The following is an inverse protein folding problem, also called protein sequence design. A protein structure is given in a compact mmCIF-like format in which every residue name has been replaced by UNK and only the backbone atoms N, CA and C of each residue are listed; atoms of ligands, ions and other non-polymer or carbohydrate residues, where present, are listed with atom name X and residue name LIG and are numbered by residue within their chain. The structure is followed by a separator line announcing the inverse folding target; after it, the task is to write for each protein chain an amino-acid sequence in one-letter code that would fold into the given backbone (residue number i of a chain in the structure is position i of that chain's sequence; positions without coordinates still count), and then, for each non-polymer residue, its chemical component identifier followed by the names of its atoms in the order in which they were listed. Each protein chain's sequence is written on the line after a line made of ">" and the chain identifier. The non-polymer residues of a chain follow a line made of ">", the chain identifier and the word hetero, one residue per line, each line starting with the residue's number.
data_IF_111272522681
#
_entry.id   IF_111272522681
#
_cell.length_a   1.000
_cell.length_b   1.000
_cell.length_c   1.000
_cell.angle_alpha   90.00
_cell.angle_beta   90.00
_cell.angle_gamma   90.00
#
_symmetry.space_group_name_H-M   'P 1'
#
loop_
_entity.id
_entity.type
_entity.pdbx_description
1 polymer ?
#
# COMPACT_ATOMS: atom_id res chain seq x y z
N UNK A 1 -21.34 5.80 5.84
CA UNK A 1 -20.55 4.83 4.49
C UNK A 1 -20.12 6.03 3.22
N UNK A 2 -19.23 6.77 3.71
CA UNK A 2 -18.87 8.14 2.93
C UNK A 2 -17.28 8.15 2.56
N UNK A 3 -16.63 6.93 2.54
CA UNK A 3 -15.40 7.12 1.83
C UNK A 3 -15.26 6.15 0.60
N UNK A 4 -15.89 5.40 -0.07
CA UNK A 4 -15.97 5.14 -1.42
C UNK A 4 -15.95 6.24 -2.49
N UNK A 5 -16.96 7.20 -2.03
CA UNK A 5 -17.65 8.81 -2.81
C UNK A 5 -16.11 9.41 -3.27
N UNK A 6 -14.97 9.63 -2.14
CA UNK A 6 -14.62 10.24 -2.24
C UNK A 6 -13.26 10.50 -2.92
N UNK A 7 -13.07 9.16 -3.18
CA UNK A 7 -11.24 8.03 -4.25
C UNK A 7 -12.39 8.41 -5.50
N UNK A 8 -13.52 8.67 -5.62
CA UNK A 8 -14.14 8.60 -7.21
C UNK A 8 -13.34 9.50 -7.97
N UNK A 9 -12.22 10.72 -7.41
CA UNK A 9 -11.90 11.17 -8.63
C UNK A 9 -10.44 11.24 -8.62
N UNK A 10 -9.45 11.51 -9.44
CA UNK A 10 -7.89 11.57 -9.95
C UNK A 10 -7.21 12.35 -8.79
N UNK A 11 -7.71 13.48 -8.25
CA UNK A 11 -7.08 14.05 -7.42
C UNK A 11 -7.23 13.85 -5.64
N UNK A 12 -8.60 12.75 -5.79
CA UNK A 12 -8.57 12.38 -3.82
C UNK A 12 -7.55 11.06 -4.17
N UNK A 13 -7.62 10.50 -4.76
CA UNK A 13 -6.29 9.42 -5.02
C UNK A 13 -5.16 9.67 -5.43
N UNK A 14 -4.78 11.10 -6.00
CA UNK A 14 -3.10 11.20 -5.66
C UNK A 14 -3.16 11.74 -4.57
N UNK A 15 -3.75 12.63 -3.72
CA UNK A 15 -3.73 12.99 -2.52
C UNK A 15 -3.79 11.74 -1.62
N UNK A 16 -4.64 10.89 -1.61
CA UNK A 16 -4.51 9.56 -0.71
C UNK A 16 -3.06 9.01 -0.50
N UNK A 17 -3.07 8.46 -2.01
CA UNK A 17 -0.94 7.84 -2.45
C UNK A 17 -0.01 8.70 -1.54
N UNK A 18 -0.18 9.95 -1.96
CA UNK A 18 0.89 10.60 -1.25
C UNK A 18 0.95 11.04 0.34
N UNK A 19 -0.54 10.68 0.87
CA UNK A 19 -0.38 10.59 2.50
C UNK A 19 -0.05 9.12 2.63
N UNK A 20 -0.28 8.03 2.21
CA UNK A 20 -0.02 6.61 2.14
C UNK A 20 1.19 6.41 2.07
N UNK A 21 2.15 7.55 1.32
CA UNK A 21 4.04 7.77 0.90
C UNK A 21 4.19 7.65 2.40
N UNK A 22 3.69 8.83 2.97
CA UNK A 22 4.32 9.20 4.45
C UNK A 22 4.59 8.09 5.42
N UNK A 23 3.86 6.74 5.46
CA UNK A 23 3.95 5.41 6.71
C UNK A 23 5.06 4.93 5.81
N UNK A 24 5.63 4.86 4.74
CA UNK A 24 6.89 4.18 3.86
C UNK A 24 7.76 4.84 4.64
N UNK A 25 8.85 3.80 4.69
CA UNK A 25 10.39 4.02 5.25
C UNK A 25 10.69 5.31 4.62
N UNK A 26 11.63 6.23 5.79
CA UNK A 26 11.74 7.87 4.82
C UNK A 26 12.71 7.74 3.60
N UNK A 27 13.93 6.62 3.41
CA UNK A 27 14.79 6.48 2.21
C UNK A 27 13.98 6.33 1.03
N UNK A 28 12.72 5.28 0.98
CA UNK A 28 11.96 5.29 -0.27
C UNK A 28 10.79 6.01 -0.44
N UNK A 29 10.49 6.85 0.16
CA UNK A 29 9.10 7.99 0.06
C UNK A 29 9.43 8.72 -1.31
N UNK A 30 11.29 9.17 -1.67
CA UNK A 30 11.11 10.11 -2.85
C UNK A 30 10.30 9.47 -4.28
N UNK A 31 11.25 7.79 -4.02
CA UNK A 31 10.96 7.70 -5.29
C UNK A 31 9.31 7.26 -5.40
N UNK A 32 8.82 6.65 -4.51
CA UNK A 32 7.64 6.70 -4.17
C UNK A 32 6.46 8.17 -5.42
N UNK A 33 6.48 8.53 -4.21
CA UNK A 33 6.72 10.20 -4.72
C UNK A 33 6.51 10.72 -6.49
N UNK A 34 7.29 10.37 -6.49
CA UNK A 34 8.22 10.70 -7.83
C UNK A 34 7.65 9.49 -8.87
N UNK A 35 7.34 8.33 -8.52
CA UNK A 35 6.40 7.21 -9.16
C UNK A 35 4.96 7.80 -9.57
N UNK A 36 4.52 8.06 -8.62
CA UNK A 36 3.20 8.74 -8.25
C UNK A 36 2.83 9.14 -9.41
N UNK A 37 3.75 10.68 -9.27
CA UNK A 37 3.65 12.10 -9.80
C UNK A 37 3.96 11.60 -11.86
N UNK A 38 4.83 10.78 -12.02
CA UNK A 38 5.00 10.44 -13.39
C UNK A 38 3.77 9.47 -13.84
N UNK A 39 3.12 8.46 -12.93
CA UNK A 39 2.11 7.39 -13.33
C UNK A 39 1.07 8.69 -13.65
N UNK A 40 0.24 9.49 -13.34
CA UNK A 40 -0.61 10.17 -13.15
C UNK A 40 -0.37 11.67 -14.32
N UNK A 41 0.67 11.79 -14.95
CA UNK A 41 1.42 12.53 -15.86
C UNK A 41 1.21 11.70 -17.18
N UNK A 42 1.42 10.51 -17.13
CA UNK A 42 1.18 9.66 -18.11
C UNK A 42 -0.08 9.42 -18.56
N UNK A 43 -1.21 9.47 -17.81
CA UNK A 43 -2.38 9.25 -17.81
C UNK A 43 -3.26 10.36 -17.62
N UNK A 44 -2.83 11.31 -18.16
CA UNK A 44 -3.19 13.05 -17.76
C UNK A 44 -4.65 13.05 -18.82
N UNK A 45 -4.45 12.42 -20.22
CA UNK A 45 -5.46 11.94 -21.35
C UNK A 45 -6.61 11.28 -20.67
N UNK A 46 -6.56 10.10 -19.96
CA UNK A 46 -7.29 9.24 -19.81
C UNK A 46 -8.82 9.85 -19.66
N UNK A 47 -9.93 9.68 -20.40
CA UNK A 47 -11.18 10.01 -19.86
C UNK A 47 -11.97 9.24 -20.06
N UNK A 48 -11.75 7.67 -19.91
CA UNK A 48 -12.79 6.55 -20.06
C UNK A 48 -12.97 6.37 -18.48
N UNK A 49 -14.40 6.67 -18.00
CA UNK A 49 -14.54 6.70 -16.49
C UNK A 49 -14.45 5.12 -16.20
N UNK A 50 -13.99 3.95 -17.11
CA UNK A 50 -14.09 2.57 -16.25
C UNK A 50 -12.82 2.21 -15.99
N UNK A 51 -11.84 2.76 -17.36
CA UNK A 51 -10.24 2.16 -17.22
C UNK A 51 -9.71 3.53 -15.47
N UNK A 52 -10.73 4.61 -15.54
CA UNK A 52 -10.26 5.47 -14.21
C UNK A 52 -10.57 4.55 -12.91
N UNK A 53 -11.85 3.80 -12.95
CA UNK A 53 -11.97 3.27 -12.12
C UNK A 53 -11.09 2.00 -11.32
N UNK A 54 -11.02 1.29 -12.72
CA UNK A 54 -9.92 0.38 -12.74
C UNK A 54 -8.45 0.54 -11.84
N UNK A 55 -7.70 1.91 -12.63
CA UNK A 55 -7.01 1.97 -12.35
C UNK A 55 -6.93 2.76 -11.20
N UNK A 56 -7.72 3.36 -10.59
CA UNK A 56 -7.86 3.75 -8.78
C UNK A 56 -8.15 2.69 -8.44
N UNK A 57 -9.19 1.20 -8.19
CA UNK A 57 -8.80 0.08 -7.27
C UNK A 57 -7.54 -0.53 -7.15
N UNK A 58 -6.70 -0.43 -8.42
CA UNK A 58 -5.19 -0.96 -8.63
C UNK A 58 -4.75 0.07 -7.77
N UNK A 59 -4.58 1.10 -8.11
CA UNK A 59 -3.31 1.74 -7.61
C UNK A 59 -3.52 1.57 -5.49
N UNK A 60 -4.84 1.17 -5.09
CA UNK A 60 -5.36 1.50 -3.92
C UNK A 60 -4.34 0.22 -3.26
N UNK A 61 -4.89 -1.17 -4.18
CA UNK A 61 -4.47 -2.02 -3.87
C UNK A 61 -2.95 -2.45 -3.49
N UNK A 62 -2.46 -1.79 -4.47
CA UNK A 62 -0.97 -1.82 -4.71
C UNK A 62 -0.31 -1.02 -3.08
N UNK A 63 -0.89 -0.14 -3.14
CA UNK A 63 -0.40 1.16 -2.28
C UNK A 63 -0.41 0.30 -0.43
N UNK A 64 -1.96 -0.44 -0.33
CA UNK A 64 -2.35 -1.36 0.49
C UNK A 64 -1.12 -2.42 1.16
N UNK A 65 -0.95 -2.98 -0.23
CA UNK A 65 -0.06 -4.23 -0.60
C UNK A 65 1.22 -4.19 0.37
N UNK A 66 1.80 -3.25 -0.61
CA UNK A 66 2.93 -2.36 0.13
C UNK A 66 3.17 -2.01 1.49
N UNK A 67 2.08 -1.22 1.82
CA UNK A 67 2.21 -1.04 3.04
C UNK A 67 2.25 -2.34 4.45
N UNK A 68 1.24 -2.95 4.32
CA UNK A 68 1.30 -4.68 4.55
C UNK A 68 2.36 -5.60 4.66
N UNK A 69 3.10 -4.94 3.50
CA UNK A 69 4.93 -5.57 3.71
C UNK A 69 5.81 -4.72 4.26
N UNK A 70 5.66 -3.78 3.82
CA UNK A 70 6.53 -2.54 5.16
C UNK A 70 6.35 -2.98 6.37
N UNK A 71 4.90 -3.22 6.87
CA UNK A 71 4.96 -3.37 8.43
C UNK A 71 5.29 -4.38 8.36
N UNK A 72 5.28 -5.63 7.86
CA UNK A 72 5.38 -6.95 8.13
C UNK A 72 7.14 -6.78 8.20
N UNK A 73 8.04 -6.49 7.70
CA UNK A 73 9.34 -5.98 7.24
C UNK A 73 9.92 -5.55 8.56
N UNK A 74 9.49 -4.67 9.20
CA UNK A 74 9.94 -3.73 10.47
C UNK A 74 9.31 -3.97 11.31
N UNK A 75 8.46 -5.13 11.56
CA UNK A 75 8.26 -5.84 12.58
C UNK A 75 8.92 -6.95 12.76
N UNK A 76 9.33 -7.49 12.04
CA UNK A 76 10.46 -8.66 11.59
C UNK A 76 11.64 -8.24 12.14
N UNK A 77 12.33 -7.04 11.72
CA UNK A 77 13.56 -5.99 11.89
C UNK A 77 13.73 -5.67 13.26
N UNK A 78 12.65 -5.18 13.48
CA UNK A 78 12.78 -4.62 15.34
C UNK A 78 12.77 -5.69 16.10
N UNK A 79 11.84 -6.84 15.72
CA UNK A 79 11.81 -8.06 17.04
C UNK A 79 12.44 -9.29 16.15
N UNK A 80 13.71 -9.49 16.00
CA UNK A 80 14.31 -10.95 15.73
C UNK A 80 13.83 -11.80 16.28
N UNK A 81 13.82 -11.51 17.67
CA UNK A 81 13.43 -12.74 18.74
C UNK A 81 11.89 -13.13 18.44
N UNK A 82 11.11 -13.16 17.44
CA UNK A 82 9.75 -13.15 17.10
C UNK A 82 9.70 -14.32 16.57
N UNK A 83 10.59 -14.53 15.53
CA UNK A 83 10.93 -15.85 14.21
C UNK A 83 11.56 -16.79 15.76
N UNK A 84 11.73 -16.69 16.86
CA UNK A 84 12.56 -17.74 17.35
C UNK A 84 10.99 -18.18 18.41
N UNK A 85 10.16 -17.40 18.43
CA UNK A 85 8.54 -17.16 19.28
C UNK A 85 7.66 -17.93 18.44
N UNK A 86 7.85 -17.51 16.61
CA UNK A 86 6.56 -18.29 16.17
C UNK A 86 6.85 -19.74 16.22
N UNK A 87 8.84 -20.19 15.66
CA UNK A 87 9.12 -21.38 15.86
C UNK A 87 8.88 -22.16 17.18
N UNK A 88 8.64 -21.90 18.21
CA UNK A 88 8.32 -22.21 19.59
C UNK A 88 6.77 -22.39 19.67
N UNK A 89 5.86 -21.91 19.14
CA UNK A 89 3.93 -22.59 18.91
C UNK A 89 4.25 -23.10 18.22
N UNK A 90 2.81 -24.02 19.13
CA UNK A 90 2.53 -25.10 18.51
C UNK A 90 2.43 -25.34 16.85
N UNK A 91 1.87 -26.39 16.56
CA UNK A 91 1.85 -26.11 14.65
C UNK A 91 0.49 -25.67 14.22
N UNK A 92 -0.48 -26.05 15.20
CA UNK A 92 -1.91 -25.21 15.04
C UNK A 92 -2.19 -23.93 15.07
N UNK A 93 -1.04 -23.04 15.83
CA UNK A 93 -0.90 -21.65 15.81
C UNK A 93 -0.39 -21.32 14.53
N UNK A 94 0.69 -21.67 14.36
CA UNK A 94 1.85 -21.42 13.32
C UNK A 94 1.06 -21.19 11.73
N UNK A 95 0.18 -22.08 11.20
CA UNK A 95 -0.61 -21.87 10.46
C UNK A 95 -1.64 -20.66 10.17
N UNK A 96 -2.04 -19.81 11.39
CA UNK A 96 -3.22 -18.85 11.48
C UNK A 96 -2.24 -17.28 10.97
N UNK A 97 -0.85 -17.47 10.47
CA UNK A 97 -0.47 -15.86 10.53
C UNK A 97 0.17 -15.91 9.20
N UNK A 98 0.08 -17.36 8.37
CA UNK A 98 0.50 -17.49 6.85
C UNK A 98 -0.62 -17.92 5.93
N UNK A 99 -1.50 -16.77 6.24
CA UNK A 99 -2.31 -16.77 4.91
C UNK A 99 -2.88 -15.59 4.70
#
# INVERSE_FOLDING_TARGET
>A
MAGSKLLQTSLHLYAYLLRKVRLLPAEVQPYYRNYIRQNFRQHADEDDPENTRIMTSTAISDMDWLLAKTEKLQHFLMYPGSVNMLNSLPATEKQVIVM
#
